data_IF_304046678343
#
_entry.id   IF_304046678343
#
_cell.length_a   1.000
_cell.length_b   1.000
_cell.length_c   1.000
_cell.angle_alpha   90.00
_cell.angle_beta   90.00
_cell.angle_gamma   90.00
#
_symmetry.space_group_name_H-M   'P 1'
#
loop_
_entity.id
_entity.type
_entity.pdbx_description
1 polymer ?
#
# COMPACT_ATOMS: atom_id res chain seq x y z
N UNK A 1 13.72 12.19 14.54
CA UNK A 1 12.78 11.63 14.51
C UNK A 1 13.19 10.24 13.75
N UNK A 2 13.15 10.27 12.69
CA UNK A 2 13.89 9.54 11.92
C UNK A 2 15.04 8.54 12.42
N UNK A 3 16.20 8.81 13.21
CA UNK A 3 16.79 7.94 13.46
C UNK A 3 15.87 6.88 15.01
N UNK A 4 15.22 7.39 15.83
CA UNK A 4 14.48 6.53 16.67
C UNK A 4 13.21 5.33 15.86
N UNK A 5 13.04 5.77 14.70
CA UNK A 5 11.93 5.27 13.63
C UNK A 5 12.42 4.11 13.20
N UNK A 6 13.94 4.38 12.43
CA UNK A 6 14.47 3.38 11.63
C UNK A 6 15.31 2.68 12.57
N UNK A 7 15.72 2.82 13.85
CA UNK A 7 15.95 1.62 14.87
C UNK A 7 15.08 0.94 15.42
N UNK A 8 14.33 1.44 15.61
CA UNK A 8 12.82 0.71 16.20
C UNK A 8 12.13 -0.20 14.78
N UNK A 9 12.48 0.07 13.88
CA UNK A 9 12.36 -1.05 12.75
C UNK A 9 12.90 -2.02 12.41
N UNK A 10 14.23 -1.96 12.55
CA UNK A 10 15.20 -3.20 12.25
C UNK A 10 15.75 -4.12 13.44
N UNK A 11 15.14 -3.55 15.21
CA UNK A 11 15.11 -4.15 16.10
C UNK A 11 13.68 -4.59 15.54
N UNK A 12 12.93 -4.30 15.53
CA UNK A 12 11.45 -5.21 15.74
C UNK A 12 11.44 -5.88 14.53
N UNK A 13 12.40 -6.48 12.91
CA UNK A 13 12.43 -7.18 11.95
C UNK A 13 12.91 -8.14 12.87
N UNK A 14 13.95 -7.94 13.35
CA UNK A 14 14.69 -9.26 14.14
C UNK A 14 14.28 -9.83 14.93
N UNK A 15 13.07 -9.27 16.27
CA UNK A 15 12.80 -9.92 17.20
C UNK A 15 11.59 -10.43 16.77
N UNK A 16 10.52 -9.81 15.63
CA UNK A 16 9.52 -10.58 14.75
C UNK A 16 9.88 -11.97 14.20
N UNK A 17 11.37 -11.82 13.77
CA UNK A 17 11.82 -13.18 13.13
C UNK A 17 12.04 -14.15 14.40
N UNK A 18 12.59 -13.96 15.39
CA UNK A 18 12.87 -14.76 16.51
C UNK A 18 12.17 -15.38 17.73
N UNK A 19 10.56 -14.37 17.69
CA UNK A 19 9.73 -14.53 18.57
C UNK A 19 8.67 -15.47 18.04
N UNK A 20 8.60 -16.63 19.37
CA UNK A 20 7.38 -17.29 19.60
C UNK A 20 6.03 -17.16 20.16
N UNK A 21 6.35 -16.14 21.23
CA UNK A 21 5.68 -15.76 21.79
C UNK A 21 4.76 -14.87 21.47
N UNK A 22 2.98 -15.16 21.27
CA UNK A 22 2.22 -14.12 20.15
C UNK A 22 2.25 -12.91 21.44
N UNK A 23 2.41 -12.77 22.43
CA UNK A 23 1.99 -10.98 23.15
C UNK A 23 3.39 -10.62 22.77
N UNK A 24 4.63 -11.41 22.75
CA UNK A 24 6.00 -10.29 21.95
C UNK A 24 5.73 -10.11 20.60
N UNK A 25 5.15 -10.68 19.76
CA UNK A 25 4.66 -10.57 18.37
C UNK A 25 3.86 -9.61 18.41
N UNK A 26 2.94 -9.31 18.91
CA UNK A 26 2.16 -8.31 19.01
C UNK A 26 2.39 -6.80 19.76
N UNK A 27 3.75 -7.23 20.40
CA UNK A 27 3.97 -5.87 21.07
C UNK A 27 5.05 -4.97 20.09
N UNK A 28 6.10 -6.09 19.65
CA UNK A 28 6.70 -5.78 18.47
C UNK A 28 6.44 -5.38 17.72
N UNK A 29 5.40 -5.82 16.73
CA UNK A 29 4.23 -5.44 15.91
C UNK A 29 3.85 -3.99 16.11
N UNK A 30 3.48 -3.51 17.18
CA UNK A 30 3.00 -2.08 17.75
C UNK A 30 4.28 -0.94 17.41
N UNK A 31 5.75 -1.55 18.22
CA UNK A 31 6.23 -0.62 17.87
C UNK A 31 7.05 -0.66 16.78
N UNK A 32 6.92 -1.78 16.01
CA UNK A 32 7.37 -1.47 14.75
C UNK A 32 6.40 -0.88 13.66
N UNK A 33 5.12 -0.54 14.11
CA UNK A 33 3.98 0.19 13.63
C UNK A 33 4.68 2.21 13.87
N UNK A 34 4.49 2.21 15.27
CA UNK A 34 5.15 3.28 15.68
C UNK A 34 5.93 4.04 15.20
N UNK A 35 7.23 3.24 14.73
CA UNK A 35 8.88 3.65 14.48
C UNK A 35 8.38 3.77 12.77
N UNK A 36 7.36 3.14 11.85
CA UNK A 36 6.86 3.14 10.56
C UNK A 36 6.59 4.68 10.59
N UNK A 37 5.42 4.67 11.14
CA UNK A 37 4.41 6.13 11.36
C UNK A 37 5.79 7.72 11.80
N UNK A 38 6.66 7.25 12.32
CA UNK A 38 7.45 7.88 13.06
C UNK A 38 8.44 8.29 11.77
N UNK A 39 8.88 7.31 11.13
CA UNK A 39 9.84 7.62 9.95
C UNK A 39 9.31 8.02 8.71
N UNK A 40 7.90 7.59 8.49
CA UNK A 40 7.43 8.19 7.36
C UNK A 40 6.90 9.45 7.17
N UNK A 41 6.43 9.88 8.56
CA UNK A 41 6.02 11.85 9.05
C UNK A 41 6.96 12.92 8.96
N UNK A 42 8.09 11.80 9.30
CA UNK A 42 9.37 12.30 9.61
C UNK A 42 10.10 12.56 7.87
N UNK A 43 10.27 11.82 7.28
CA UNK A 43 11.13 11.92 5.99
C UNK A 43 10.34 12.95 4.79
N UNK A 44 8.97 13.15 4.83
CA UNK A 44 8.62 13.50 3.84
C UNK A 44 8.98 15.29 4.64
N UNK A 45 8.71 15.34 5.71
CA UNK A 45 8.87 16.75 6.47
C UNK A 45 10.93 17.44 5.93
N UNK A 46 11.59 16.24 6.27
CA UNK A 46 13.40 16.27 5.57
C UNK A 46 13.53 16.71 4.34
N UNK A 47 12.31 15.62 3.92
CA UNK A 47 12.78 16.20 2.34
C UNK A 47 12.65 17.55 1.58
N UNK A 48 11.28 18.15 2.49
CA UNK A 48 10.86 19.52 2.22
C UNK A 48 11.68 20.07 2.30
N UNK A 49 12.55 20.45 3.73
CA UNK A 49 13.17 21.52 4.54
C UNK A 49 14.97 21.36 3.57
N UNK A 50 15.46 20.34 3.17
CA UNK A 50 16.41 20.37 2.33
C UNK A 50 16.61 20.69 1.73
N UNK A 51 15.26 20.35 0.45
CA UNK A 51 15.32 20.50 -0.78
C UNK A 51 15.09 22.17 -0.89
N UNK A 52 16.02 22.98 -2.01
CA UNK A 52 15.16 24.77 -2.48
C UNK A 52 14.01 24.19 -3.64
N UNK A 53 13.32 24.89 -3.75
CA UNK A 53 11.79 25.46 -4.32
C UNK A 53 12.45 24.49 -5.50
N UNK A 54 13.40 25.04 -6.00
CA UNK A 54 13.41 24.86 -7.66
C UNK A 54 13.63 23.04 -7.95
N UNK A 55 14.37 22.37 -6.40
CA UNK A 55 14.55 21.10 -6.86
C UNK A 55 13.86 20.21 -6.06
N UNK A 56 13.06 20.70 -4.83
CA UNK A 56 11.73 19.98 -4.35
C UNK A 56 11.37 18.67 -4.95
N UNK A 57 10.39 19.28 -6.52
CA UNK A 57 9.95 18.53 -7.05
C UNK A 57 10.52 16.92 -7.09
N UNK A 58 11.87 17.48 -7.82
CA UNK A 58 12.58 16.30 -8.73
C UNK A 58 13.14 15.46 -7.35
N UNK A 59 13.50 15.67 -6.25
CA UNK A 59 14.02 15.35 -4.67
C UNK A 59 13.15 14.31 -4.22
N UNK A 60 11.61 14.93 -4.72
CA UNK A 60 10.35 14.37 -4.06
C UNK A 60 10.03 12.77 -5.08
N UNK A 61 10.10 12.97 -6.55
CA UNK A 61 10.42 12.06 -7.58
C UNK A 61 11.40 11.14 -7.37
N UNK A 62 12.81 11.48 -6.76
CA UNK A 62 13.79 10.36 -7.11
C UNK A 62 13.20 9.63 -5.29
N UNK A 63 13.29 10.17 -4.42
CA UNK A 63 12.63 9.58 -2.88
C UNK A 63 11.37 8.46 -3.57
N UNK A 64 10.01 8.86 -4.28
CA UNK A 64 9.58 8.25 -4.30
C UNK A 64 9.63 6.57 -5.48
N UNK A 65 10.45 7.00 -6.65
CA UNK A 65 11.30 5.74 -7.04
C UNK A 65 11.91 5.01 -6.94
N UNK A 66 12.78 5.40 -5.66
CA UNK A 66 13.36 4.72 -4.66
C UNK A 66 12.83 4.08 -3.60
N UNK A 67 11.52 4.25 -3.50
CA UNK A 67 10.95 3.95 -2.18
C UNK A 67 10.14 2.45 -3.37
N UNK A 68 9.13 3.25 -4.34
CA UNK A 68 8.84 1.86 -5.16
C UNK A 68 9.96 1.04 -5.64
N UNK A 69 10.77 1.05 -6.14
CA UNK A 69 11.94 0.05 -6.75
C UNK A 69 12.12 -0.76 -5.58
N UNK A 70 12.39 0.02 -4.10
CA UNK A 70 12.60 -0.91 -2.83
C UNK A 70 11.84 -1.95 -2.59
N UNK A 71 9.79 -1.34 -2.70
CA UNK A 71 9.15 -2.40 -2.30
C UNK A 71 9.10 -3.30 -3.42
N UNK A 72 9.26 -3.57 -4.60
CA UNK A 72 9.29 -4.58 -5.96
C UNK A 72 10.67 -5.26 -5.26
N UNK A 73 11.79 -4.52 -5.11
CA UNK A 73 12.64 -5.72 -5.01
C UNK A 73 12.72 -6.27 -3.74
N UNK A 74 11.99 -5.91 -2.79
CA UNK A 74 11.56 -6.88 -1.60
C UNK A 74 11.12 -8.02 -1.94
N UNK A 75 10.14 -8.11 -2.45
CA UNK A 75 9.67 -9.71 -3.21
C UNK A 75 10.82 -11.11 -3.72
N UNK A 76 11.68 -10.02 -4.46
CA UNK A 76 13.01 -10.87 -4.65
C UNK A 76 14.14 -11.14 -3.73
N UNK A 77 14.36 -10.46 -2.98
CA UNK A 77 15.56 -10.53 -1.79
C UNK A 77 15.05 -12.05 -0.97
N UNK A 78 13.81 -12.25 -1.16
CA UNK A 78 13.53 -13.76 -0.74
C UNK A 78 14.67 -14.88 -1.53
N UNK A 79 14.77 -14.57 -2.71
CA UNK A 79 15.87 -15.16 -3.56
C UNK A 79 17.27 -15.90 -2.88
N UNK A 80 17.66 -14.56 -1.57
CA UNK A 80 18.73 -15.26 -1.15
C UNK A 80 18.64 -15.97 -0.04
N UNK A 81 17.76 -16.86 -0.13
CA UNK A 81 17.43 -17.99 0.71
C UNK A 81 18.21 -19.28 0.19
N UNK A 82 17.81 -19.21 -1.13
CA UNK A 82 18.49 -20.31 -1.90
C UNK A 82 19.37 -20.68 -1.81
N UNK A 83 20.50 -19.99 -2.38
CA UNK A 83 22.13 -20.86 -1.67
C UNK A 83 22.11 -21.39 -0.18
N UNK A 84 21.85 -20.11 0.47
CA UNK A 84 22.22 -21.03 2.46
C UNK A 84 21.28 -22.46 2.00
N UNK A 85 19.97 -22.76 1.73
CA UNK A 85 19.49 -24.15 1.58
C UNK A 85 20.26 -25.19 0.98
N UNK A 86 20.93 -24.88 -0.20
CA UNK A 86 21.71 -25.49 -1.43
C UNK A 86 22.74 -26.05 -0.28
N UNK A 87 23.23 -24.87 0.41
CA UNK A 87 24.25 -25.52 1.55
C UNK A 87 24.20 -26.34 2.40
N UNK A 88 22.86 -27.03 2.35
CA UNK A 88 22.49 -27.65 3.55
C UNK A 88 22.13 -27.07 5.13
N UNK A 89 21.93 -25.74 4.79
CA UNK A 89 20.98 -25.22 6.28
C UNK A 89 19.87 -24.97 6.17
N UNK A 90 19.28 -25.25 7.50
CA UNK A 90 17.62 -25.36 7.15
C UNK A 90 16.64 -24.38 6.50
N UNK A 91 15.30 -24.51 5.69
CA UNK A 91 14.95 -23.40 5.10
C UNK A 91 14.65 -22.53 6.31
N UNK A 92 14.19 -22.81 7.60
CA UNK A 92 13.76 -22.28 8.64
C UNK A 92 14.72 -20.72 9.16
N UNK A 93 15.97 -21.57 9.85
CA UNK A 93 17.20 -21.24 9.60
C UNK A 93 17.76 -20.34 8.48
N UNK A 94 17.39 -20.46 7.10
CA UNK A 94 17.84 -19.83 6.12
C UNK A 94 16.88 -18.12 6.14
N UNK A 95 16.16 -18.39 6.37
CA UNK A 95 15.02 -17.32 6.64
C UNK A 95 15.31 -16.18 7.58
N UNK A 96 15.66 -17.21 9.24
CA UNK A 96 16.09 -16.75 10.08
C UNK A 96 17.32 -15.70 10.24
N UNK A 97 18.57 -16.08 9.01
CA UNK A 97 19.23 -15.51 8.54
C UNK A 97 19.18 -14.30 7.65
N UNK A 98 18.17 -14.69 6.63
CA UNK A 98 17.59 -12.98 5.99
C UNK A 98 16.99 -12.35 6.59
N UNK A 99 15.92 -12.27 7.85
CA UNK A 99 15.12 -11.77 8.13
C UNK A 99 16.34 -10.78 9.38
N UNK A 100 17.09 -11.59 10.08
CA UNK A 100 18.33 -11.12 10.95
C UNK A 100 19.14 -10.28 10.12
N UNK A 101 19.81 -10.51 9.30
CA UNK A 101 20.75 -9.28 8.05
C UNK A 101 19.72 -8.20 7.28
N UNK A 102 18.58 -8.47 6.99
CA UNK A 102 17.60 -7.51 6.73
C UNK A 102 17.98 -6.10 8.08
N UNK A 103 17.47 -6.92 9.16
CA UNK A 103 17.04 -5.95 10.33
C UNK A 103 18.27 -5.26 11.06
N UNK A 104 19.33 -5.96 10.51
CA UNK A 104 20.98 -4.93 10.65
C UNK A 104 21.35 -4.42 10.07
N UNK A 105 20.99 -4.54 8.89
CA UNK A 105 20.98 -3.66 7.09
C UNK A 105 20.12 -2.46 7.98
N UNK A 106 19.09 -2.12 8.33
CA UNK A 106 17.91 -0.98 8.66
C UNK A 106 18.60 -0.90 9.85
N UNK A 107 19.34 -1.30 10.67
CA UNK A 107 19.82 -0.41 11.63
C UNK A 107 21.16 0.42 11.14
N UNK A 108 21.69 -0.42 10.42
CA UNK A 108 23.16 -0.22 10.00
C UNK A 108 23.06 1.22 8.90
N UNK A 109 22.03 1.28 8.03
CA UNK A 109 21.52 2.89 6.96
C UNK A 109 20.96 3.63 8.23
N UNK A 110 21.08 3.62 9.56
CA UNK A 110 21.07 4.98 10.39
C UNK A 110 21.97 5.68 10.46
N UNK A 111 23.37 5.03 9.65
CA UNK A 111 24.81 5.85 9.95
C UNK A 111 24.46 7.09 8.93
N UNK A 112 23.43 6.69 7.37
CA UNK A 112 23.44 8.31 6.82
C UNK A 112 22.71 9.27 7.12
N UNK A 113 21.96 9.02 8.13
CA UNK A 113 20.93 9.78 8.90
C UNK A 113 21.70 10.80 10.15
N UNK A 114 22.85 9.75 10.55
CA UNK A 114 23.77 10.51 11.77
C UNK A 114 24.30 12.31 11.53
N UNK A 115 24.88 12.28 10.04
CA UNK A 115 25.47 13.65 9.57
C UNK A 115 23.91 14.43 9.61
N UNK A 116 22.29 14.48 9.41
CA UNK A 116 21.53 15.37 9.44
C UNK A 116 21.14 16.20 10.32
N UNK A 117 21.74 17.46 10.24
CA UNK A 117 21.05 18.57 11.44
C UNK A 117 19.83 18.99 11.32
N UNK A 118 18.72 18.45 12.39
CA UNK A 118 17.11 18.93 12.04
C UNK A 118 17.84 20.61 12.34
N UNK A 119 17.20 21.37 11.25
CA UNK A 119 17.13 23.06 11.48
C UNK A 119 15.87 22.96 12.24
N UNK A 120 15.99 23.95 13.45
CA UNK A 120 14.83 24.36 14.19
C UNK A 120 13.24 24.99 13.17
N UNK A 121 12.77 24.58 12.28
CA UNK A 121 12.10 24.70 11.62
C UNK A 121 10.71 25.03 12.24
N UNK A 122 9.94 26.50 12.25
CA UNK A 122 9.11 27.15 12.35
C UNK A 122 7.74 25.96 12.13
N UNK A 123 7.48 25.52 13.04
CA UNK A 123 6.08 24.96 13.22
C UNK A 123 4.87 25.48 12.65
N UNK A 124 4.59 25.72 11.55
CA UNK A 124 3.64 26.75 11.15
C UNK A 124 2.36 26.32 11.92
N UNK A 125 1.96 27.11 13.12
CA UNK A 125 0.57 26.61 13.77
C UNK A 125 -0.64 27.05 12.94
N UNK A 126 -0.58 26.42 11.49
CA UNK A 126 -1.67 26.46 10.68
C UNK A 126 -3.06 26.01 11.71
N UNK A 127 -3.62 27.00 11.69
CA UNK A 127 -5.32 27.37 12.55
C UNK A 127 -5.55 26.00 11.66
N UNK A 128 -6.25 24.98 12.83
CA UNK A 128 -7.03 23.48 12.23
C UNK A 128 -8.22 24.28 12.58
N UNK A 129 -8.78 24.43 11.26
CA UNK A 129 -10.25 24.88 10.26
C UNK A 129 -10.86 23.66 11.03
N UNK A 130 -12.09 23.74 11.80
CA UNK A 130 -13.26 22.43 11.83
C UNK A 130 -13.77 22.41 10.41
N UNK A 131 -13.54 20.51 10.23
CA UNK A 131 -14.08 20.43 8.91
C UNK A 131 -15.35 20.47 8.59
N UNK A 132 -15.89 21.09 7.41
CA UNK A 132 -17.04 21.50 6.62
C UNK A 132 -17.53 20.35 6.95
N UNK A 133 -19.18 20.74 6.78
CA UNK A 133 -20.15 19.49 7.02
C UNK A 133 -20.04 18.74 5.07
N UNK A 134 -20.01 19.74 4.03
CA UNK A 134 -19.61 19.09 3.00
C UNK A 134 -18.22 18.22 2.87
N UNK A 135 -17.31 18.75 3.50
CA UNK A 135 -15.99 17.65 3.61
C UNK A 135 -16.36 16.53 4.27
N UNK A 136 -16.86 16.52 5.83
CA UNK A 136 -17.61 15.29 6.47
C UNK A 136 -18.38 14.08 5.37
N UNK A 137 -19.23 14.99 4.94
CA UNK A 137 -20.25 14.08 3.96
C UNK A 137 -19.41 13.33 3.02
N UNK A 138 -19.08 13.79 1.99
CA UNK A 138 -17.78 13.23 0.89
C UNK A 138 -17.10 12.34 2.06
N UNK A 139 -16.06 12.44 2.55
CA UNK A 139 -14.99 11.86 3.78
C UNK A 139 -15.98 10.46 4.28
N UNK A 140 -16.83 11.26 4.35
CA UNK A 140 -17.77 9.77 5.24
C UNK A 140 -18.19 8.95 3.85
N UNK A 141 -18.85 8.98 3.00
CA UNK A 141 -18.79 8.28 1.26
C UNK A 141 -17.77 7.72 0.85
N UNK A 142 -16.90 8.11 0.95
CA UNK A 142 -15.37 7.81 0.00
C UNK A 142 -14.69 6.72 1.49
N UNK A 143 -14.95 6.72 2.44
CA UNK A 143 -14.05 6.26 3.28
C UNK A 143 -15.30 4.76 3.88
N UNK A 144 -16.73 5.19 3.70
CA UNK A 144 -17.38 3.43 3.86
C UNK A 144 -17.74 3.00 2.74
N UNK A 145 -17.56 3.60 1.08
CA UNK A 145 -17.31 2.52 0.09
C UNK A 145 -16.03 2.03 0.03
N UNK A 146 -14.59 2.96 0.65
CA UNK A 146 -13.62 1.90 0.98
C UNK A 146 -13.25 0.73 1.72
N UNK A 147 -13.95 0.66 3.04
CA UNK A 147 -14.20 -0.34 4.10
C UNK A 147 -14.44 -1.21 3.44
N UNK A 148 -15.26 -2.07 2.57
CA UNK A 148 -15.53 -3.09 1.90
C UNK A 148 -13.92 -3.34 0.98
N UNK A 149 -13.54 -2.67 0.61
CA UNK A 149 -12.28 -2.99 -0.11
C UNK A 149 -11.02 -3.26 0.74
N UNK A 150 -11.28 -2.31 1.43
CA UNK A 150 -10.32 -2.81 2.58
C UNK A 150 -10.14 -4.10 3.54
N UNK A 151 -11.00 -4.32 4.16
CA UNK A 151 -11.41 -5.93 4.29
C UNK A 151 -11.08 -6.96 3.36
N UNK A 152 -11.74 -6.65 2.41
CA UNK A 152 -11.36 -7.74 1.00
C UNK A 152 -9.92 -7.89 0.91
N UNK A 153 -9.29 -6.86 1.39
CA UNK A 153 -7.85 -6.83 0.66
C UNK A 153 -7.03 -7.47 1.77
N UNK A 154 -7.46 -7.30 2.83
CA UNK A 154 -6.82 -7.85 3.97
C UNK A 154 -7.18 -9.36 4.44
N UNK A 155 -8.24 -9.59 3.78
CA UNK A 155 -8.91 -11.58 3.70
C UNK A 155 -7.73 -12.25 2.84
N UNK A 156 -7.01 -11.76 2.00
CA UNK A 156 -5.84 -12.54 1.01
C UNK A 156 -4.30 -12.20 0.73
N UNK A 157 -4.57 -10.50 0.61
CA UNK A 157 -3.67 -10.11 0.07
C UNK A 157 -2.36 -10.42 0.67
N UNK A 158 -2.06 -10.28 2.06
CA UNK A 158 -1.57 -10.54 3.02
C UNK A 158 -0.96 -11.85 3.48
N UNK A 159 -1.95 -12.91 3.00
CA UNK A 159 -1.77 -14.44 2.62
C UNK A 159 -1.22 -15.01 1.43
N UNK A 160 -1.09 -14.07 0.80
CA UNK A 160 -0.83 -14.69 -1.26
C UNK A 160 0.51 -15.54 -1.04
N UNK A 161 1.37 -15.69 -0.72
CA UNK A 161 2.48 -16.25 -0.25
C UNK A 161 2.12 -17.77 0.14
N UNK A 162 1.59 -17.79 1.17
CA UNK A 162 0.93 -19.14 2.29
C UNK A 162 -0.27 -19.77 1.37
N UNK A 163 -1.04 -18.51 0.80
CA UNK A 163 -1.94 -19.50 -0.55
C UNK A 163 -1.65 -19.90 -1.58
N UNK A 164 -0.33 -19.39 -2.14
CA UNK A 164 0.01 -20.56 -3.42
C UNK A 164 1.07 -21.64 -2.83
N UNK A 165 1.45 -21.62 -1.51
CA UNK A 165 2.05 -23.11 -0.93
C UNK A 165 0.70 -23.37 -0.55
N UNK A 166 0.29 -22.98 -0.27
CA UNK A 166 -1.22 -24.29 0.27
C UNK A 166 -2.30 -24.70 -0.94
N UNK A 167 -2.66 -23.94 -2.02
CA UNK A 167 -3.10 -24.68 -2.77
C UNK A 167 -2.47 -25.35 -4.08
N UNK A 168 -0.76 -24.31 -4.22
CA UNK A 168 0.53 -25.06 -5.29
C UNK A 168 1.49 -25.86 -4.91
N UNK A 169 1.22 -26.06 -3.76
CA UNK A 169 3.02 -26.40 -3.16
C UNK A 169 3.95 -25.62 -3.31
N UNK A 170 4.01 -24.35 -4.00
CA UNK A 170 5.26 -23.58 -4.20
C UNK A 170 5.19 -22.84 -2.99
N UNK A 171 6.86 -22.86 -2.99
CA UNK A 171 7.38 -22.24 -1.98
C UNK A 171 7.55 -20.80 -2.03
N UNK A 172 7.77 -20.17 -1.14
CA UNK A 172 7.92 -18.51 -1.22
C UNK A 172 9.09 -17.96 -1.92
N UNK A 173 10.12 -18.60 -2.21
CA UNK A 173 11.14 -18.08 -3.23
C UNK A 173 10.49 -18.30 -4.21
N UNK A 174 9.41 -18.88 -4.83
CA UNK A 174 9.03 -18.84 -6.45
C UNK A 174 7.52 -17.82 -6.08
N UNK A 175 6.62 -17.80 -5.13
CA UNK A 175 5.84 -17.31 -5.05
C UNK A 175 6.19 -15.34 -4.42
N UNK A 176 7.52 -14.98 -3.95
CA UNK A 176 7.67 -13.84 -3.28
C UNK A 176 8.10 -12.73 -4.82
N UNK A 177 8.57 -13.13 -6.16
CA UNK A 177 9.07 -12.88 -7.04
C UNK A 177 7.91 -12.01 -7.65
N UNK A 178 6.71 -13.13 -7.81
CA UNK A 178 5.26 -12.22 -8.21
C UNK A 178 4.74 -11.63 -7.16
N UNK A 179 4.66 -11.49 -5.93
CA UNK A 179 4.37 -10.56 -5.41
C UNK A 179 4.81 -8.92 -5.43
N UNK A 180 6.96 -9.12 -5.68
CA UNK A 180 7.31 -8.34 -6.04
C UNK A 180 7.20 -7.63 -7.21
N UNK A 181 7.10 -8.12 -8.63
CA UNK A 181 6.39 -7.58 -9.80
C UNK A 181 4.78 -6.56 -9.50
N UNK A 182 3.98 -7.58 -8.98
CA UNK A 182 2.93 -7.18 -8.57
C UNK A 182 3.05 -5.60 -7.67
N UNK A 183 3.91 -5.59 -7.08
CA UNK A 183 4.33 -4.07 -6.00
C UNK A 183 4.76 -3.27 -6.93
N UNK A 184 5.72 -3.76 -8.12
CA UNK A 184 6.32 -2.61 -8.94
C UNK A 184 5.45 -2.52 -9.81
N UNK A 185 5.03 -2.91 -10.41
CA UNK A 185 3.25 -2.28 -11.17
C UNK A 185 2.71 -1.01 -10.93
N UNK A 186 2.88 -0.55 -9.77
CA UNK A 186 2.38 0.56 -9.21
C UNK A 186 3.32 1.51 -9.89
N UNK A 187 3.99 2.12 -10.32
CA UNK A 187 4.40 2.84 -11.22
C UNK A 187 4.05 3.07 -12.72
N UNK A 188 3.94 1.78 -13.20
CA UNK A 188 2.80 1.40 -14.55
C UNK A 188 1.80 2.08 -13.94
N UNK A 189 1.05 1.92 -13.32
CA UNK A 189 -0.77 2.26 -12.70
C UNK A 189 -0.47 3.70 -12.86
N UNK A 190 0.53 4.08 -12.14
CA UNK A 190 0.77 5.79 -12.00
C UNK A 190 0.70 6.50 -13.42
N UNK A 191 1.04 5.70 -14.37
CA UNK A 191 1.07 6.33 -15.90
C UNK A 191 0.16 6.27 -16.79
N UNK A 192 -0.85 5.16 -16.24
CA UNK A 192 -2.11 4.56 -17.17
C UNK A 192 -3.44 5.36 -16.46
N UNK A 193 -3.27 5.48 -15.66
CA UNK A 193 -4.30 6.31 -14.89
C UNK A 193 -4.64 7.91 -15.57
N UNK A 194 -4.25 8.86 -15.70
CA UNK A 194 -4.25 10.31 -16.64
C UNK A 194 -4.72 9.40 -18.29
N UNK A 195 -4.18 8.73 -18.31
CA UNK A 195 -4.47 8.03 -19.74
C UNK A 195 -5.70 8.03 -20.21
N UNK A 196 -6.50 6.94 -18.83
CA UNK A 196 -7.60 6.64 -18.72
C UNK A 196 -8.67 7.53 -17.99
N UNK A 197 -8.41 8.10 -17.23
CA UNK A 197 -9.30 8.98 -16.74
C UNK A 197 -9.73 10.06 -18.06
N UNK A 198 -8.41 10.81 -18.88
CA UNK A 198 -9.08 11.35 -19.81
C UNK A 198 -10.23 10.90 -20.84
N UNK A 199 -9.91 9.80 -21.20
CA UNK A 199 -10.48 8.38 -22.50
C UNK A 199 -11.94 8.60 -21.57
N UNK A 200 -12.04 7.98 -19.98
CA UNK A 200 -14.04 7.89 -20.12
C UNK A 200 -14.20 8.27 -19.04
N UNK A 201 -13.24 9.73 -18.50
CA UNK A 201 -13.74 10.11 -16.77
C UNK A 201 -13.10 9.63 -15.43
N UNK A 202 -12.91 10.30 -15.16
CA UNK A 202 -12.23 9.92 -13.97
C UNK A 202 -12.79 8.90 -13.14
N UNK A 203 -13.93 9.25 -12.93
CA UNK A 203 -14.93 7.94 -11.92
C UNK A 203 -15.38 6.53 -12.71
N UNK A 204 -15.61 6.72 -14.07
CA UNK A 204 -15.63 5.92 -14.94
C UNK A 204 -14.37 4.74 -14.92
N UNK A 205 -13.44 5.30 -15.27
CA UNK A 205 -11.87 4.75 -15.45
C UNK A 205 -11.72 3.90 -14.07
N UNK A 206 -11.74 5.04 -12.68
CA UNK A 206 -11.93 3.80 -11.73
C UNK A 206 -12.60 2.95 -11.32
N UNK A 207 -14.15 2.79 -11.75
CA UNK A 207 -14.94 2.09 -11.50
C UNK A 207 -14.83 0.75 -12.71
N UNK A 208 -14.14 1.15 -13.38
CA UNK A 208 -14.05 -0.31 -14.69
C UNK A 208 -12.92 -1.12 -14.07
N UNK A 209 -11.85 -0.48 -13.87
CA UNK A 209 -10.20 -0.77 -13.81
C UNK A 209 -10.73 -1.56 -12.21
N UNK A 210 -11.09 -1.40 -11.08
CA UNK A 210 -11.97 -1.84 -10.24
C UNK A 210 -12.44 -3.22 -10.17
N UNK A 211 -13.83 -2.89 -11.34
CA UNK A 211 -14.45 -4.05 -11.67
C UNK A 211 -13.73 -5.46 -12.35
N UNK A 212 -12.89 -4.90 -13.26
CA UNK A 212 -12.07 -6.06 -14.25
C UNK A 212 -10.97 -6.37 -13.02
N UNK A 213 -10.23 -5.98 -12.51
CA UNK A 213 -9.32 -6.27 -11.22
C UNK A 213 -10.18 -7.26 -10.34
N UNK A 214 -11.40 -7.06 -9.80
CA UNK A 214 -12.71 -7.83 -9.32
C UNK A 214 -12.39 -8.91 -9.96
N UNK A 215 -12.87 -9.07 -11.37
CA UNK A 215 -13.03 -10.43 -12.12
C UNK A 215 -11.74 -11.16 -11.69
N UNK A 216 -10.78 -10.37 -12.09
CA UNK A 216 -9.08 -10.92 -11.75
C UNK A 216 -8.93 -11.67 -10.72
N UNK A 217 -9.77 -11.49 -9.85
CA UNK A 217 -9.50 -11.59 -8.35
C UNK A 217 -10.28 -12.75 -7.86
N UNK A 218 -11.56 -13.25 -8.68
CA UNK A 218 -12.42 -13.82 -8.82
C UNK A 218 -11.56 -15.36 -8.91
N UNK A 219 -11.36 -14.78 -10.64
CA UNK A 219 -10.34 -16.53 -11.26
C UNK A 219 -8.81 -16.65 -10.63
N UNK A 220 -8.73 -16.43 -9.89
CA UNK A 220 -7.52 -16.74 -9.15
C UNK A 220 -7.17 -17.75 -8.29
N UNK A 221 -8.41 -18.17 -7.39
CA UNK A 221 -8.39 -19.59 -6.83
C UNK A 221 -9.18 -20.89 -8.03
N UNK A 222 -9.70 -20.60 -8.84
CA UNK A 222 -9.97 -21.59 -9.84
C UNK A 222 -9.29 -21.28 -10.62
N UNK A 223 -8.12 -20.96 -10.82
CA UNK A 223 -6.89 -21.41 -12.14
C UNK A 223 -6.29 -22.48 -11.75
N UNK A 224 -6.19 -23.05 -12.71
CA UNK A 224 -5.59 -24.92 -13.07
C UNK A 224 -3.81 -24.88 -12.55
N UNK A 225 -3.10 -23.77 -12.61
CA UNK A 225 -1.98 -24.09 -12.07
C UNK A 225 -1.28 -22.32 -11.64
N UNK A 226 -0.23 -22.44 -10.83
CA UNK A 226 0.37 -21.42 -10.36
C UNK A 226 0.80 -20.50 -11.18
N UNK A 227 1.14 -20.68 -12.77
CA UNK A 227 1.30 -19.52 -13.49
C UNK A 227 0.48 -18.51 -13.83
N UNK A 228 -0.80 -19.34 -13.89
CA UNK A 228 -2.32 -18.63 -14.48
C UNK A 228 -2.60 -18.00 -12.96
N UNK A 229 -2.87 -18.50 -12.35
CA UNK A 229 -3.33 -17.68 -10.84
C UNK A 229 -2.07 -16.70 -10.26
N UNK A 230 -0.68 -16.52 -10.46
CA UNK A 230 0.34 -15.55 -10.60
C UNK A 230 -0.51 -14.25 -11.55
N UNK A 231 -0.32 -14.56 -13.01
CA UNK A 231 -0.85 -13.81 -13.93
C UNK A 231 -2.21 -13.64 -13.64
N UNK A 232 -2.98 -13.39 -13.16
CA UNK A 232 -4.76 -12.70 -12.57
C UNK A 232 -3.64 -11.80 -11.42
N UNK A 233 -3.34 -12.67 -10.80
CA UNK A 233 -2.70 -11.66 -9.32
C UNK A 233 -2.18 -10.73 -9.89
N UNK A 234 -1.34 -10.63 -10.44
CA UNK A 234 -0.48 -9.64 -11.50
C UNK A 234 -1.63 -8.36 -12.39
N UNK A 235 -2.09 -8.51 -12.78
CA UNK A 235 -3.05 -8.17 -13.97
C UNK A 235 -4.07 -7.50 -12.67
N UNK A 236 -4.96 -8.18 -11.58
CA UNK A 236 -5.35 -7.33 -10.67
C UNK A 236 -4.98 -6.84 -10.25
N UNK A 237 -3.87 -6.61 -9.67
CA UNK A 237 -2.62 -5.76 -9.06
C UNK A 237 -2.25 -4.88 -9.82
N UNK A 238 -2.45 -4.13 -10.95
CA UNK A 238 -2.17 -3.66 -12.08
C UNK A 238 -3.46 -2.85 -11.71
N UNK A 239 -4.32 -3.35 -12.10
CA UNK A 239 -5.32 -2.79 -12.46
C UNK A 239 -6.28 -2.00 -11.31
N UNK A 240 -5.77 -2.82 -10.15
CA UNK A 240 -6.42 -2.08 -8.58
C UNK A 240 -5.64 -0.46 -9.16
N UNK A 241 -4.61 -0.70 -8.83
CA UNK A 241 -3.38 0.17 -8.08
C UNK A 241 -3.76 1.40 -9.02
N UNK A 242 -4.50 1.28 -10.31
CA UNK A 242 -5.04 2.86 -11.58
C UNK A 242 -5.77 3.06 -10.65
N UNK A 243 -6.65 3.18 -10.18
CA UNK A 243 -7.25 3.95 -8.84
C UNK A 243 -6.61 4.81 -7.89
N UNK A 244 -5.75 4.35 -7.63
CA UNK A 244 -5.08 5.20 -6.37
C UNK A 244 -4.89 6.82 -6.42
N UNK A 245 -4.02 6.83 -8.09
CA UNK A 245 -3.70 8.22 -8.47
C UNK A 245 -5.06 8.75 -8.76
N UNK A 246 -6.36 8.15 -9.20
CA UNK A 246 -7.51 8.87 -9.88
C UNK A 246 -8.42 9.31 -8.67
N UNK A 247 -8.41 8.12 -7.57
CA UNK A 247 -8.84 8.46 -6.28
C UNK A 247 -7.75 9.89 -5.25
N UNK A 248 -6.89 10.08 -4.95
CA UNK A 248 -6.34 11.02 -5.04
C UNK A 248 -6.64 12.18 -5.73
N UNK A 249 -6.83 12.36 -6.94
CA UNK A 249 -6.75 13.86 -7.77
C UNK A 249 -8.27 14.05 -7.30
N UNK A 250 -9.86 12.70 -7.20
CA UNK A 250 -10.93 13.18 -6.71
C UNK A 250 -10.65 13.78 -5.14
N UNK A 251 -9.96 13.40 -4.42
CA UNK A 251 -10.12 13.85 -3.28
C UNK A 251 -9.81 15.32 -2.75
N UNK A 252 -8.57 15.76 -3.68
CA UNK A 252 -7.69 16.90 -3.46
C UNK A 252 -8.85 17.93 -4.17
N UNK A 253 -9.56 17.65 -5.37
CA UNK A 253 -10.36 18.37 -6.09
C UNK A 253 -11.67 18.59 -5.34
N UNK A 254 -11.99 17.94 -4.74
CA UNK A 254 -13.12 18.14 -3.75
C UNK A 254 -12.81 18.91 -2.39
N UNK A 255 -11.90 18.11 -1.55
CA UNK A 255 -11.14 18.70 -0.37
C UNK A 255 -10.81 20.04 -0.10
N UNK A 256 -11.06 20.89 0.47
CA UNK A 256 -10.18 22.45 0.64
C UNK A 256 -8.79 21.97 1.17
N UNK A 257 -7.93 23.00 0.82
CA UNK A 257 -6.47 22.30 0.84
C UNK A 257 -6.43 22.29 2.25
N UNK A 258 -6.43 23.18 3.26
CA UNK A 258 -6.74 23.38 4.87
C UNK A 258 -6.92 22.22 5.68
N UNK A 259 -8.34 21.46 4.57
CA UNK A 259 -8.32 20.12 5.41
C UNK A 259 -8.13 18.40 4.91
N UNK A 260 -7.18 18.80 3.54
CA UNK A 260 -6.38 17.58 3.11
C UNK A 260 -5.86 16.71 4.07
N UNK A 261 -5.03 17.37 5.05
CA UNK A 261 -4.56 16.43 5.71
C UNK A 261 -5.18 15.58 6.80
N UNK A 262 -6.10 16.19 7.68
CA UNK A 262 -6.94 15.71 8.34
C UNK A 262 -8.19 14.47 7.16
N UNK A 263 -8.58 14.74 6.32
CA UNK A 263 -9.04 13.74 5.29
C UNK A 263 -8.10 12.69 5.16
N UNK A 264 -6.92 12.51 4.77
CA UNK A 264 -5.64 11.98 4.44
C UNK A 264 -5.91 10.63 5.68
N UNK A 265 -5.34 11.97 7.16
CA UNK A 265 -5.50 10.80 8.27
C UNK A 265 -6.57 9.81 9.10
N UNK A 266 -7.50 10.36 8.44
CA UNK A 266 -9.25 9.77 8.85
C UNK A 266 -8.70 8.75 7.39
N UNK A 267 -8.88 8.40 5.86
CA UNK A 267 -9.16 7.83 4.96
C UNK A 267 -8.39 6.62 5.27
N UNK A 268 -6.34 6.70 5.50
CA UNK A 268 -5.82 6.14 6.28
C UNK A 268 -6.23 5.00 7.00
N UNK A 269 -6.83 5.81 8.19
CA UNK A 269 -6.89 4.85 9.43
C UNK A 269 -8.78 3.65 8.97
N UNK A 270 -8.95 4.08 8.71
CA UNK A 270 -10.79 3.38 8.21
C UNK A 270 -10.17 2.35 6.94
N UNK A 271 -9.17 2.69 6.10
CA UNK A 271 -8.83 1.19 4.84
C UNK A 271 -7.48 0.38 5.92
N UNK A 272 -6.48 0.94 6.81
CA UNK A 272 -5.48 0.14 7.48
C UNK A 272 -5.92 -0.25 8.38
N UNK A 273 -7.18 -0.06 9.55
CA UNK A 273 -7.74 -1.00 10.57
C UNK A 273 -8.56 -2.31 10.42
N UNK A 274 -9.52 -2.19 9.08
CA UNK A 274 -10.65 -3.23 8.56
C UNK A 274 -9.49 -4.32 7.56
N UNK A 275 -8.72 -3.90 6.86
CA UNK A 275 -7.57 -4.53 6.33
C UNK A 275 -6.61 -5.10 7.62
N UNK A 276 -6.19 -5.25 8.26
CA UNK A 276 -5.34 -5.47 9.51
C UNK A 276 -6.34 -6.39 10.13
N UNK A 277 -7.15 -5.91 10.57
CA UNK A 277 -8.33 -7.09 10.97
C UNK A 277 -8.71 -8.00 10.40
N UNK A 278 -9.02 -7.88 9.12
CA UNK A 278 -9.73 -8.59 8.32
C UNK A 278 -8.39 -9.92 7.53
N UNK A 279 -6.99 -9.98 7.62
CA UNK A 279 -6.13 -10.47 8.21
C UNK A 279 -6.43 -12.65 8.41
N UNK A 280 -7.13 -11.95 9.64
CA UNK A 280 -7.00 -12.91 11.18
C UNK A 280 -8.24 -13.83 10.51
N UNK A 281 -9.03 -13.36 9.97
CA UNK A 281 -10.47 -14.30 9.81
C UNK A 281 -9.99 -14.99 7.94
N UNK A 282 -9.20 -14.17 7.36
CA UNK A 282 -8.63 -14.58 6.28
C UNK A 282 -7.39 -16.11 5.90
N UNK A 283 -6.79 -15.63 7.55
CA UNK A 283 -6.08 -17.03 7.77
C UNK A 283 -6.71 -17.98 8.30
N UNK A 284 -7.29 -18.18 8.81
CA UNK A 284 -8.32 -19.10 9.83
C UNK A 284 -8.40 -19.65 8.52
N UNK A 285 -9.66 -18.78 7.42
CA UNK A 285 -10.37 -19.68 6.17
C UNK A 285 -8.85 -20.48 5.28
N UNK A 286 -7.85 -20.09 5.17
CA UNK A 286 -7.03 -20.85 4.38
C UNK A 286 -6.10 -21.82 5.36
N UNK A 287 -6.56 -22.01 6.67
CA UNK A 287 -5.74 -23.23 7.42
C UNK A 287 -7.30 -24.16 7.56
N UNK A 288 -8.54 -24.19 7.37
CA UNK A 288 -9.34 -24.74 7.27
C UNK A 288 -9.15 -25.35 5.61
N UNK A 289 -8.59 -24.71 4.72
CA UNK A 289 -8.96 -25.67 3.84
C UNK A 289 -9.50 -24.99 2.46
N UNK A 290 -10.28 -23.81 3.05
CA UNK A 290 -10.94 -23.31 2.29
C UNK A 290 -10.55 -22.03 1.21
N UNK A 291 -9.91 -22.17 0.21
CA UNK A 291 -9.10 -21.41 -0.72
C UNK A 291 -9.90 -20.60 -1.54
N UNK A 292 -10.71 -20.68 -1.64
CA UNK A 292 -11.37 -19.77 -2.46
C UNK A 292 -12.36 -18.65 -2.15
N UNK A 293 -12.72 -19.31 -0.68
CA UNK A 293 -13.63 -18.47 0.14
C UNK A 293 -13.27 -16.93 0.76
N UNK A 294 -11.81 -16.62 0.39
CA UNK A 294 -11.64 -15.69 0.98
C UNK A 294 -11.54 -14.70 -0.18
N UNK A 295 -11.52 -14.54 -1.74
CA UNK A 295 -11.81 -14.29 -2.96
C UNK A 295 -13.14 -13.69 -3.06
N UNK A 296 -13.67 -15.03 -2.62
CA UNK A 296 -15.31 -14.61 -3.13
C UNK A 296 -15.85 -14.07 -2.09
N UNK A 297 -15.86 -13.83 -0.69
CA UNK A 297 -16.43 -12.97 0.32
C UNK A 297 -15.32 -11.73 -0.32
N UNK A 298 -14.08 -11.39 -0.33
CA UNK A 298 -13.42 -10.19 -0.84
C UNK A 298 -14.34 -10.16 -2.10
N UNK A 299 -14.87 -10.09 -3.33
CA UNK A 299 -15.11 -10.04 -4.57
C UNK A 299 -16.81 -9.27 -4.24
N UNK A 300 -17.62 -10.00 -3.23
CA UNK A 300 -18.42 -9.39 -3.06
C UNK A 300 -18.66 -8.01 -1.99
N UNK A 301 -17.71 -7.77 -1.00
CA UNK A 301 -17.59 -6.95 -0.62
C UNK A 301 -16.94 -5.81 -1.44
N UNK A 302 -16.28 -6.13 -2.52
CA UNK A 302 -15.91 -5.07 -3.43
C UNK A 302 -16.58 -4.81 -4.20
N UNK A 303 -17.52 -5.31 -4.91
CA UNK A 303 -18.73 -5.24 -5.57
C UNK A 303 -19.68 -4.77 -5.22
N UNK A 304 -19.99 -4.29 -3.84
CA UNK A 304 -20.70 -3.61 -2.73
C UNK A 304 -19.78 -2.27 -2.67
N UNK A 305 -18.80 -2.11 -2.59
CA UNK A 305 -18.24 -0.92 -2.38
C UNK A 305 -17.81 -0.15 -3.59
N UNK A 306 -17.76 -0.43 -4.61
CA UNK A 306 -17.75 0.03 -6.02
C UNK A 306 -18.51 0.32 -6.99
N UNK A 307 -19.82 -0.23 -6.63
CA UNK A 307 -21.44 0.11 -6.33
C UNK A 307 -21.74 1.50 -5.68
N UNK A 308 -21.37 1.12 -4.35
CA UNK A 308 -21.22 2.33 -3.38
C UNK A 308 -20.85 3.53 -4.02
N UNK A 309 -19.73 3.11 -4.30
CA UNK A 309 -18.70 4.74 -4.58
C UNK A 309 -19.05 5.39 -5.69
N UNK A 310 -19.64 4.16 -7.20
CA UNK A 310 -20.20 4.50 -8.35
C UNK A 310 -21.45 5.99 -8.22
N UNK A 311 -22.34 5.21 -7.41
CA UNK A 311 -24.04 5.67 -7.10
C UNK A 311 -23.28 7.50 -6.22
N UNK A 312 -22.62 7.30 -5.12
CA UNK A 312 -22.39 8.32 -4.88
C UNK A 312 -21.59 9.45 -5.52
N UNK A 313 -20.60 9.28 -6.04
CA UNK A 313 -19.75 9.99 -6.61
C UNK A 313 -19.92 10.59 -8.50
N UNK A 314 -20.52 9.91 -9.26
CA UNK A 314 -21.33 10.26 -10.50
C UNK A 314 -21.79 11.01 -10.61
N UNK A 315 -21.89 11.59 -9.73
CA UNK A 315 -22.59 12.99 -10.37
C UNK A 315 -21.83 14.28 -10.09
N UNK A 316 -20.78 13.99 -9.26
CA UNK A 316 -19.71 15.24 -8.87
C UNK A 316 -18.70 15.34 -9.83
N UNK A 317 -19.03 17.19 -10.10
CA UNK A 317 -18.38 17.90 -11.18
C UNK A 317 -16.65 17.82 -10.28
N UNK A 318 -15.78 17.26 -11.21
CA UNK A 318 -14.25 17.94 -10.93
C UNK A 318 -14.04 18.93 -11.36
N UNK A 319 -13.09 19.45 -11.45
CA UNK A 319 -12.67 20.94 -12.09
C UNK A 319 -11.80 20.49 -12.85
N UNK A 320 -11.03 19.51 -13.16
CA UNK A 320 -10.29 18.99 -14.24
C UNK A 320 -11.08 18.52 -15.43
N UNK A 321 -12.63 17.95 -15.21
CA UNK A 321 -13.14 18.06 -16.15
C UNK A 321 -14.02 18.95 -17.57
N UNK A 322 -13.03 20.21 -17.47
CA UNK A 322 -13.15 21.63 -17.86
C UNK A 322 -12.03 21.62 -18.78
N UNK A 323 -11.92 21.21 -20.45
CA UNK A 323 -11.22 21.59 -21.11
C UNK A 323 -11.30 22.80 -20.95
N UNK A 324 -11.53 23.98 -20.98
CA UNK A 324 -11.41 25.76 -20.40
C UNK A 324 -10.44 26.16 -19.42
N UNK A 325 -10.18 25.42 -18.32
CA UNK A 325 -9.43 25.98 -17.65
C UNK A 325 -7.77 25.67 -17.49
N UNK A 326 -7.44 24.68 -18.31
CA UNK A 326 -5.83 24.60 -18.98
C UNK A 326 -5.40 25.91 -19.43
N UNK A 327 -5.96 26.47 -20.32
CA UNK A 327 -5.79 27.40 -21.72
C UNK A 327 -5.95 29.22 -20.95
N UNK A 328 -6.21 29.43 -19.44
CA UNK A 328 -6.47 30.56 -19.06
C UNK A 328 -5.35 30.95 -17.85
N UNK A 329 -4.74 29.95 -17.32
CA UNK A 329 -3.42 30.37 -16.49
C UNK A 329 -1.80 30.14 -17.08
N UNK A 330 -1.46 30.78 -18.53
CA UNK A 330 -0.81 31.01 -19.35
C UNK A 330 -1.22 32.12 -20.34
N UNK A 331 -1.41 33.30 -19.75
CA UNK A 331 -1.91 34.96 -20.02
C UNK A 331 -1.98 35.93 -18.65
#
# INVERSE_FOLDING_TARGET
MIIYGNVALGIGIIVLSLATSMYLLIIVALIVGAGDAAFSSSQGALLSELSSTEKRTAAFSLNSLMQNGAWAGGGFVIYLVSPLTQFGVSTLDAHLFLYVALGIATIASTVFFLGIYESKGRVNKERRENMTSKTKDVLTKYTLSNVGIAVGAGLFIPLMSQWFNYKFQVPDTTSGPVLGLSSGLLALSALLAPALGRRMGMINAMVITMLASTAFMVMIPFAGSFGLSAAFFIFRSLLMNVSGPLSTSLIMGIIPSNQRGVASGITSIFFRMPNSFSTYPGSILLKEGRYSLPFEIAAFLYIVSIISFYIWFRRVKIPEDSPSDVATAIH
#
